data_IF_103197222127
#
_entry.id   IF_103197222127
#
_cell.length_a   1.000
_cell.length_b   1.000
_cell.length_c   1.000
_cell.angle_alpha   90.00
_cell.angle_beta   90.00
_cell.angle_gamma   90.00
#
_symmetry.space_group_name_H-M   'P 1'
#
loop_
_entity.id
_entity.type
_entity.pdbx_description
1 polymer ?
#
# COMPACT_ATOMS: atom_id res chain seq x y z
N UNK A 1 42.91 -48.90 25.04
CA UNK A 1 43.62 -47.76 24.20
C UNK A 1 42.05 -47.09 23.27
N UNK A 2 42.41 -45.52 23.16
CA UNK A 2 41.48 -44.81 22.20
C UNK A 2 41.73 -45.15 20.57
N UNK A 3 41.21 -44.92 19.75
CA UNK A 3 41.10 -44.44 18.61
C UNK A 3 40.31 -44.12 17.87
N UNK A 4 40.50 -42.74 16.59
CA UNK A 4 39.29 -41.69 17.10
C UNK A 4 37.98 -41.72 16.12
N UNK A 5 36.94 -41.36 16.50
CA UNK A 5 35.52 -41.27 15.85
C UNK A 5 35.82 -40.24 14.51
N UNK A 6 35.99 -41.44 13.64
CA UNK A 6 35.16 -40.52 12.22
C UNK A 6 33.85 -40.09 12.05
N UNK A 7 33.85 -38.43 12.42
CA UNK A 7 32.66 -37.91 12.02
C UNK A 7 32.59 -37.67 10.32
N UNK A 8 31.56 -38.46 9.70
CA UNK A 8 31.41 -38.19 8.54
C UNK A 8 30.10 -37.23 8.09
N UNK A 9 31.03 -36.05 8.46
CA UNK A 9 30.07 -34.55 8.04
C UNK A 9 29.63 -35.00 6.74
N UNK A 10 27.86 -35.48 6.63
CA UNK A 10 27.37 -35.87 5.14
C UNK A 10 26.72 -34.64 4.87
N UNK A 11 27.48 -33.84 4.21
CA UNK A 11 26.96 -32.55 3.30
C UNK A 11 25.44 -32.69 2.84
N UNK A 12 24.53 -32.22 3.28
CA UNK A 12 23.24 -31.88 2.98
C UNK A 12 23.36 -30.40 1.85
N UNK A 13 23.28 -30.55 0.81
CA UNK A 13 23.80 -29.89 -0.05
C UNK A 13 21.78 -29.23 -0.18
N UNK A 14 21.37 -28.75 0.56
CA UNK A 14 20.42 -27.45 0.91
C UNK A 14 20.39 -26.80 -0.65
N UNK A 15 19.79 -27.80 -1.70
CA UNK A 15 19.41 -26.75 -2.97
C UNK A 15 18.50 -25.32 -1.91
N UNK A 16 18.95 -24.74 -1.24
CA UNK A 16 18.13 -23.30 -0.77
C UNK A 16 17.91 -22.31 -2.40
N UNK A 17 17.00 -22.46 -2.80
CA UNK A 17 16.84 -21.24 -4.16
C UNK A 17 16.74 -20.15 -2.72
N UNK A 18 17.46 -19.22 -3.30
CA UNK A 18 17.48 -18.27 -2.20
C UNK A 18 16.84 -16.77 -2.68
N UNK A 19 15.33 -17.32 -2.28
CA UNK A 19 14.03 -16.07 -2.21
C UNK A 19 14.74 -14.42 -2.64
N UNK A 20 16.32 -13.96 -2.61
CA UNK A 20 16.61 -12.97 -2.90
C UNK A 20 16.65 -12.32 -3.46
N UNK A 21 15.57 -11.27 -4.14
CA UNK A 21 15.62 -10.34 -5.10
C UNK A 21 14.15 -10.43 -6.08
N UNK A 22 13.30 -10.92 -5.16
CA UNK A 22 11.82 -10.97 -5.93
C UNK A 22 10.78 -10.01 -6.26
N UNK A 23 9.91 -9.47 -6.57
CA UNK A 23 8.99 -8.42 -6.17
C UNK A 23 8.08 -9.37 -5.68
N UNK A 24 7.13 -8.82 -5.16
CA UNK A 24 5.85 -9.58 -4.18
C UNK A 24 4.46 -9.08 -4.41
N UNK A 25 4.18 -10.13 -5.01
CA UNK A 25 2.67 -10.00 -5.64
C UNK A 25 1.22 -9.88 -4.61
N UNK A 26 0.61 -9.50 -4.15
CA UNK A 26 -0.61 -9.17 -3.12
C UNK A 26 -1.67 -9.06 -3.81
N UNK A 27 -2.74 -9.87 -2.73
CA UNK A 27 -4.05 -9.48 -3.52
C UNK A 27 -5.12 -9.70 -2.99
N UNK A 28 -6.05 -8.82 -2.36
CA UNK A 28 -7.31 -9.37 -1.58
C UNK A 28 -8.27 -9.07 -2.57
N UNK A 29 -9.31 -10.67 -2.08
CA UNK A 29 -10.65 -10.79 -2.49
C UNK A 29 -11.81 -9.96 -1.35
N UNK A 30 -11.53 -9.61 -0.40
CA UNK A 30 -12.18 -8.77 0.49
C UNK A 30 -12.32 -7.46 0.06
N UNK A 31 -13.89 -6.83 -0.07
CA UNK A 31 -14.25 -5.58 -0.83
C UNK A 31 -14.82 -5.00 0.49
N UNK A 32 -14.28 -5.29 2.03
CA UNK A 32 -14.45 -4.37 3.25
C UNK A 32 -13.47 -3.29 3.37
N UNK A 33 -13.69 -1.62 3.17
CA UNK A 33 -12.67 -0.79 3.42
C UNK A 33 -11.52 -1.44 4.59
N UNK A 34 -12.41 -1.75 5.68
CA UNK A 34 -11.58 -1.81 7.28
C UNK A 34 -10.90 -2.69 7.71
N UNK A 35 -11.04 -3.77 6.41
CA UNK A 35 -10.22 -4.69 6.24
C UNK A 35 -8.89 -4.29 5.69
N UNK A 36 -9.12 -4.39 4.40
CA UNK A 36 -7.96 -3.89 3.26
C UNK A 36 -7.14 -3.02 3.85
N UNK A 37 -7.79 -1.57 4.68
CA UNK A 37 -6.80 -0.93 5.15
C UNK A 37 -5.78 -1.08 6.11
N UNK A 38 -6.54 -2.50 7.10
CA UNK A 38 -5.71 -3.70 8.21
C UNK A 38 -4.86 -4.33 7.30
N UNK A 39 -5.29 -4.51 6.12
CA UNK A 39 -4.01 -5.27 5.76
C UNK A 39 -3.09 -4.72 5.35
N UNK A 40 -3.12 -3.94 4.65
CA UNK A 40 -2.26 -2.39 4.30
C UNK A 40 -1.14 -2.20 5.16
N UNK A 41 -1.93 -1.65 6.77
CA UNK A 41 -1.21 -1.48 7.06
C UNK A 41 -0.59 -2.29 8.10
N UNK A 42 -0.82 -3.23 8.35
CA UNK A 42 0.04 -5.12 8.88
C UNK A 42 1.49 -5.25 8.22
N UNK A 43 0.82 -4.90 6.52
CA UNK A 43 1.99 -4.90 5.65
C UNK A 43 3.02 -3.81 5.28
N UNK A 44 2.07 -2.62 6.13
CA UNK A 44 3.96 -1.75 5.94
C UNK A 44 4.51 -1.89 7.53
N UNK A 45 3.61 -2.28 8.12
CA UNK A 45 4.23 -2.50 9.61
C UNK A 45 5.54 -3.57 9.73
N UNK A 46 5.29 -4.48 9.41
CA UNK A 46 5.51 -6.26 9.27
C UNK A 46 6.63 -5.98 8.02
N UNK A 47 6.95 -5.31 7.08
CA UNK A 47 7.53 -5.24 5.65
C UNK A 47 8.70 -6.04 5.66
N UNK A 48 9.41 -6.10 6.90
CA UNK A 48 10.90 -6.65 6.82
C UNK A 48 10.44 -7.90 6.99
N UNK A 49 9.37 -8.35 7.29
CA UNK A 49 9.21 -10.07 7.91
C UNK A 49 7.70 -10.70 7.27
N UNK A 50 7.72 -10.23 5.82
CA UNK A 50 5.87 -10.47 5.48
C UNK A 50 6.13 -11.98 5.37
N UNK A 51 7.61 -12.03 4.49
CA UNK A 51 7.74 -13.70 4.20
C UNK A 51 7.19 -14.84 5.58
N UNK A 52 7.54 -14.41 7.03
CA UNK A 52 7.07 -15.36 7.75
C UNK A 52 5.76 -15.25 8.07
N UNK A 53 4.99 -14.77 7.43
CA UNK A 53 3.48 -14.91 7.71
C UNK A 53 2.81 -15.45 5.91
N UNK A 54 3.44 -15.58 4.52
CA UNK A 54 3.52 -15.83 3.52
C UNK A 54 3.93 -17.54 4.01
N UNK A 55 4.47 -17.96 4.79
CA UNK A 55 5.02 -19.59 4.75
C UNK A 55 5.98 -19.50 3.69
N UNK A 56 6.73 -18.71 3.66
CA UNK A 56 7.93 -18.71 2.60
C UNK A 56 8.87 -18.36 3.70
N UNK A 57 10.11 -19.76 3.35
CA UNK A 57 11.46 -19.74 3.93
C UNK A 57 12.97 -18.84 3.82
N UNK A 58 12.85 -18.05 4.61
CA UNK A 58 14.06 -16.66 4.84
C UNK A 58 14.49 -16.26 5.99
N UNK A 59 15.80 -16.37 6.11
CA UNK A 59 16.45 -15.96 7.10
C UNK A 59 16.89 -14.40 7.06
N UNK A 60 16.53 -14.07 6.42
CA UNK A 60 16.71 -12.66 5.76
C UNK A 60 15.52 -11.56 5.42
N UNK A 61 15.76 -10.58 5.94
CA UNK A 61 15.08 -9.45 6.24
C UNK A 61 14.46 -9.08 4.42
N UNK A 62 13.04 -8.91 4.46
CA UNK A 62 12.58 -8.89 2.79
C UNK A 62 13.32 -7.21 3.13
N UNK A 63 13.15 -6.73 1.87
CA UNK A 63 13.71 -5.53 1.21
C UNK A 63 12.97 -5.12 -0.47
N UNK A 64 12.43 -6.04 -0.57
CA UNK A 64 12.27 -6.27 -2.04
C UNK A 64 10.66 -5.05 -2.33
N UNK A 65 10.78 -5.01 -3.17
CA UNK A 65 9.58 -4.51 -3.55
C UNK A 65 7.53 -5.27 -3.77
N UNK A 66 7.23 -4.47 -2.64
CA UNK A 66 5.52 -5.00 -3.09
C UNK A 66 4.93 -4.41 -3.98
N UNK A 67 3.84 -5.09 -4.54
CA UNK A 67 2.61 -4.58 -4.73
C UNK A 67 1.24 -5.11 -4.65
N UNK A 68 0.13 -4.20 -3.72
CA UNK A 68 -0.72 -5.33 -3.50
C UNK A 68 -1.98 -4.64 -4.05
N UNK A 69 -2.68 -5.26 -4.47
CA UNK A 69 -3.73 -5.25 -5.16
C UNK A 69 -5.49 -5.38 -4.43
N UNK A 70 -6.26 -4.22 -4.31
CA UNK A 70 -7.70 -4.63 -3.62
C UNK A 70 -8.50 -3.77 -3.96
N UNK A 71 -9.47 -4.08 -3.93
CA UNK A 71 -11.27 -3.38 -4.49
C UNK A 71 -12.11 -3.00 -3.05
N UNK A 72 -12.51 -2.26 -3.55
CA UNK A 72 -13.85 -2.17 -2.24
C UNK A 72 -15.21 -1.97 -2.20
N UNK A 73 -15.83 -2.35 -1.72
CA UNK A 73 -17.71 -1.50 -1.90
C UNK A 73 -17.48 -0.29 -1.64
N UNK A 74 -18.89 0.18 -1.67
CA UNK A 74 -19.21 1.86 -1.27
C UNK A 74 -18.79 2.35 -0.28
N UNK A 75 -17.89 3.41 -0.07
CA UNK A 75 -17.34 4.01 0.78
C UNK A 75 -16.42 4.91 0.39
N UNK A 76 -16.65 5.62 1.90
CA UNK A 76 -16.38 7.11 1.39
C UNK A 76 -14.52 7.06 1.99
N UNK A 77 -13.68 7.20 1.59
CA UNK A 77 -12.14 7.18 2.32
C UNK A 77 -11.94 8.60 2.44
N UNK A 78 -11.54 8.60 3.94
CA UNK A 78 -10.36 10.34 3.87
C UNK A 78 -9.22 10.63 5.00
N UNK A 79 -9.26 10.89 4.34
CA UNK A 79 -7.34 12.00 4.93
C UNK A 79 -7.29 11.73 6.31
N UNK A 80 -6.47 11.66 7.14
CA UNK A 80 -5.69 11.36 8.68
C UNK A 80 -6.15 12.38 8.44
N UNK A 81 -6.21 13.49 8.56
CA UNK A 81 -5.91 14.68 9.40
C UNK A 81 -7.35 15.40 8.79
N UNK A 82 -7.78 14.93 7.62
CA UNK A 82 -9.52 15.75 7.15
C UNK A 82 -10.34 15.57 8.31
N UNK A 83 -11.48 16.77 8.63
CA UNK A 83 -12.69 16.86 9.62
C UNK A 83 -13.48 16.62 8.69
N UNK A 84 -14.25 15.32 8.87
CA UNK A 84 -15.01 14.32 8.30
C UNK A 84 -16.72 15.26 8.43
N UNK A 85 -16.75 16.04 9.52
CA UNK A 85 -17.71 16.78 9.60
C UNK A 85 -18.08 18.08 8.47
N UNK A 86 -16.89 18.68 8.07
CA UNK A 86 -16.41 19.65 7.21
C UNK A 86 -16.85 19.14 5.68
N UNK A 87 -16.13 17.95 5.69
CA UNK A 87 -16.03 17.16 4.40
C UNK A 87 -17.03 16.15 3.63
N UNK A 88 -18.30 15.52 4.69
CA UNK A 88 -18.65 14.65 4.06
C UNK A 88 -20.03 15.23 4.44
N UNK A 89 -21.17 14.56 3.67
CA UNK A 89 -22.49 14.68 4.12
C UNK A 89 -22.72 13.44 4.43
N UNK A 90 -23.08 13.61 5.85
CA UNK A 90 -23.33 12.23 6.90
C UNK A 90 -24.47 11.45 6.78
N UNK A 91 -25.43 12.58 6.43
CA UNK A 91 -26.80 11.67 6.42
C UNK A 91 -26.86 11.36 5.33
N UNK A 92 -26.54 11.65 3.74
CA UNK A 92 -26.67 10.79 2.67
C UNK A 92 -25.85 9.53 2.92
N UNK A 93 -25.10 9.82 3.17
CA UNK A 93 -23.61 8.52 3.40
C UNK A 93 -24.37 7.03 4.29
N UNK A 94 -24.87 7.82 5.30
CA UNK A 94 -25.81 6.87 6.58
C UNK A 94 -27.25 6.28 5.51
N UNK A 95 -27.60 6.92 4.61
CA UNK A 95 -29.27 7.16 4.30
C UNK A 95 -28.55 5.70 2.74
N UNK A 96 -27.70 5.70 2.27
CA UNK A 96 -27.42 4.70 1.04
C UNK A 96 -26.31 3.58 1.82
N UNK A 97 -26.20 3.47 2.54
CA UNK A 97 -25.87 2.30 3.75
C UNK A 97 -24.08 2.25 2.62
N UNK A 98 -23.78 3.48 2.84
CA UNK A 98 -22.06 3.43 2.13
C UNK A 98 -21.00 3.81 4.10
N UNK A 99 -20.07 2.87 3.24
CA UNK A 99 -19.06 3.17 4.62
C UNK A 99 -18.41 4.13 5.29
N UNK A 100 -17.34 4.95 6.43
CA UNK A 100 -16.64 5.33 6.04
C UNK A 100 -15.56 4.78 7.27
N UNK A 101 -14.05 5.49 5.72
CA UNK A 101 -12.88 4.94 6.91
C UNK A 101 -11.90 5.88 6.72
N UNK A 102 -11.16 6.68 7.99
CA UNK A 102 -10.23 6.90 7.80
C UNK A 102 -8.79 6.84 7.77
N UNK A 103 -8.31 7.04 6.47
CA UNK A 103 -6.84 5.89 6.15
C UNK A 103 -5.53 6.88 6.74
N UNK A 104 -4.81 6.10 7.10
CA UNK A 104 -3.67 6.23 7.81
C UNK A 104 -2.67 7.48 6.68
N UNK A 105 -3.08 7.67 5.50
CA UNK A 105 -2.24 8.39 4.56
C UNK A 105 -2.82 10.20 5.04
N UNK A 106 -2.19 11.21 4.19
CA UNK A 106 -2.97 12.77 4.01
C UNK A 106 -3.85 12.44 2.93
N UNK A 107 -4.10 13.71 2.52
CA UNK A 107 -4.84 13.82 1.14
C UNK A 107 -6.38 13.79 1.45
N UNK A 108 -6.83 14.29 0.68
CA UNK A 108 -8.70 14.55 0.41
C UNK A 108 -9.27 13.20 0.82
N UNK A 109 -10.43 13.38 0.65
CA UNK A 109 -11.53 12.56 0.60
C UNK A 109 -11.82 11.95 -0.72
N UNK A 110 -12.41 10.34 -1.05
CA UNK A 110 -12.89 9.63 -1.94
C UNK A 110 -13.43 8.77 -2.25
N UNK A 111 -14.22 8.29 -2.74
CA UNK A 111 -15.34 7.35 -2.97
C UNK A 111 -14.92 6.39 -3.58
N UNK A 112 -15.35 5.34 -3.38
CA UNK A 112 -14.82 3.66 -3.97
C UNK A 112 -16.01 2.86 -4.12
N UNK A 113 -16.12 2.56 -4.52
CA UNK A 113 -16.84 1.05 -5.46
C UNK A 113 -16.32 0.10 -6.28
N UNK A 114 -16.84 -1.01 -6.51
CA UNK A 114 -15.88 -2.21 -7.19
C UNK A 114 -15.82 -1.39 -8.43
N UNK A 115 -16.40 -0.21 -8.84
CA UNK A 115 -15.55 0.20 -10.46
C UNK A 115 -14.14 0.98 -10.23
N UNK A 116 -13.46 0.73 -9.63
CA UNK A 116 -12.30 1.00 -9.04
C UNK A 116 -11.37 0.21 -8.72
N UNK A 117 -9.77 0.30 -9.03
CA UNK A 117 -8.68 -0.78 -8.22
C UNK A 117 -8.36 -0.13 -7.52
N UNK A 118 -7.90 -0.26 -6.36
CA UNK A 118 -6.34 0.38 -5.18
C UNK A 118 -5.32 -0.67 -5.33
N UNK A 119 -4.25 0.27 -5.64
CA UNK A 119 -3.03 -0.59 -5.51
C UNK A 119 -2.57 0.27 -4.12
N UNK A 120 -1.58 -0.35 -3.79
CA UNK A 120 -0.23 -0.10 -2.80
C UNK A 120 1.08 -0.76 -3.15
N UNK A 121 2.79 0.40 -3.47
CA UNK A 121 3.49 0.09 -3.62
C UNK A 121 4.29 0.48 -1.86
N UNK A 122 4.83 -0.75 -1.93
CA UNK A 122 5.80 -0.53 -0.70
C UNK A 122 6.93 -1.14 -1.33
N UNK A 123 8.22 -0.20 -0.92
CA UNK A 123 9.42 0.15 -1.16
C UNK A 123 10.21 0.72 -0.01
N UNK A 124 11.60 0.11 0.34
CA UNK A 124 12.39 0.72 1.26
C UNK A 124 12.56 2.71 1.22
N UNK A 125 12.58 2.87 0.01
CA UNK A 125 12.72 4.24 -0.40
C UNK A 125 11.59 5.01 -0.94
N UNK A 126 11.62 6.44 -1.01
CA UNK A 126 10.47 6.70 -1.51
C UNK A 126 10.71 6.54 -3.19
N UNK A 127 9.46 5.91 -3.98
CA UNK A 127 9.44 5.29 -5.02
C UNK A 127 8.65 6.14 -6.15
N UNK A 128 7.83 6.98 -5.94
CA UNK A 128 6.65 7.69 -6.41
C UNK A 128 6.76 7.73 -7.88
N UNK A 129 7.92 8.11 -8.61
CA UNK A 129 8.06 8.13 -10.21
C UNK A 129 8.29 7.11 -10.55
N UNK A 130 8.47 6.00 -10.06
CA UNK A 130 8.68 4.49 -11.31
C UNK A 130 7.38 3.77 -10.79
N UNK A 131 6.58 4.12 -9.18
CA UNK A 131 5.23 3.44 -9.49
C UNK A 131 4.57 4.39 -10.32
N UNK A 132 4.80 5.38 -10.69
CA UNK A 132 3.90 6.29 -11.55
C UNK A 132 3.98 5.19 -13.13
N UNK A 133 5.50 5.25 -13.11
CA UNK A 133 5.66 4.81 -14.96
C UNK A 133 5.28 3.51 -14.96
N UNK A 134 5.34 2.52 -13.83
CA UNK A 134 4.52 1.22 -14.19
C UNK A 134 2.99 1.45 -14.50
N UNK A 135 2.24 2.43 -13.80
CA UNK A 135 1.20 2.19 -14.02
C UNK A 135 0.69 3.25 -15.61
N UNK A 136 1.38 4.41 -15.62
CA UNK A 136 1.64 4.69 -17.27
C UNK A 136 1.72 3.58 -18.33
N UNK A 137 2.96 2.92 -17.88
CA UNK A 137 3.23 2.09 -19.06
C UNK A 137 2.09 0.71 -19.15
N UNK A 138 1.57 0.25 -18.18
CA UNK A 138 0.28 -0.66 -18.08
C UNK A 138 -0.45 0.14 -18.84
N UNK A 139 -1.04 1.37 -18.64
CA UNK A 139 -2.61 1.65 -20.17
C UNK A 139 -1.38 2.33 -21.10
N UNK A 140 -0.39 2.53 -21.10
CA UNK A 140 -0.28 2.64 -22.36
C UNK A 140 -0.33 1.38 -23.12
N UNK A 141 0.59 0.33 -22.86
CA UNK A 141 0.87 -1.14 -23.73
C UNK A 141 -0.26 -1.72 -23.58
N UNK A 142 -1.00 -1.74 -22.71
CA UNK A 142 -2.05 -2.92 -22.60
C UNK A 142 -3.43 -2.38 -22.99
N UNK A 143 -3.46 -0.97 -22.99
CA UNK A 143 -4.71 -0.56 -23.14
C UNK A 143 -4.65 0.71 -24.22
N UNK A 144 -3.42 1.39 -25.26
CA UNK A 144 -3.39 2.21 -25.35
C UNK A 144 -3.86 3.48 -24.70
N UNK A 145 -3.95 3.64 -23.97
CA UNK A 145 -4.61 5.04 -23.10
C UNK A 145 -2.97 5.75 -22.97
N UNK A 146 -3.27 6.90 -23.46
CA UNK A 146 -1.96 7.87 -22.64
C UNK A 146 -2.34 8.97 -21.28
N UNK A 147 -1.92 8.10 -20.59
CA UNK A 147 -1.41 9.20 -19.78
C UNK A 147 -0.65 9.67 -19.03
N UNK A 148 -0.71 10.84 -18.15
CA UNK A 148 0.75 11.71 -17.42
C UNK A 148 0.46 11.58 -16.15
N UNK A 149 1.62 11.65 -16.16
CA UNK A 149 1.07 12.46 -14.23
C UNK A 149 0.90 13.93 -14.28
N UNK A 150 0.14 14.41 -12.85
CA UNK A 150 -0.18 15.38 -12.75
C UNK A 150 0.41 16.13 -11.15
N UNK A 151 0.46 17.31 -11.36
CA UNK A 151 0.70 17.47 -9.69
C UNK A 151 1.68 16.52 -8.43
N UNK A 152 0.87 16.19 -7.40
CA UNK A 152 2.19 15.69 -6.69
C UNK A 152 1.72 13.85 -6.39
N UNK A 153 0.31 13.94 -7.07
CA UNK A 153 -0.51 12.66 -6.57
C UNK A 153 -1.30 11.94 -7.91
N UNK A 154 -1.80 12.62 -8.70
CA UNK A 154 -2.15 12.56 -9.84
C UNK A 154 -1.98 12.08 -11.21
N UNK A 155 -2.74 11.14 -12.09
CA UNK A 155 -2.13 10.68 -13.18
C UNK A 155 -3.45 10.91 -14.15
N UNK A 156 -3.72 11.77 -15.28
CA UNK A 156 -4.69 12.13 -15.92
C UNK A 156 -4.66 11.77 -17.40
N UNK A 157 -5.42 11.63 -18.25
CA UNK A 157 -5.94 11.66 -19.47
C UNK A 157 -6.98 12.62 -19.70
N UNK A 158 -6.25 13.46 -20.91
CA UNK A 158 -6.57 14.68 -21.45
C UNK A 158 -7.09 15.67 -20.43
N UNK A 159 -6.08 15.79 -19.36
CA UNK A 159 -6.21 16.32 -18.28
C UNK A 159 -7.39 16.58 -17.61
N UNK A 160 -8.01 15.31 -17.68
CA UNK A 160 -9.05 14.38 -16.73
C UNK A 160 -8.22 12.95 -15.91
N UNK A 161 -8.79 13.59 -14.61
CA UNK A 161 -7.79 12.34 -13.36
C UNK A 161 -8.55 11.32 -13.60
N UNK A 162 -7.75 10.37 -13.84
CA UNK A 162 -7.68 8.52 -13.81
C UNK A 162 -7.15 7.98 -12.35
N UNK A 163 -6.41 8.55 -11.72
CA UNK A 163 -6.14 8.02 -10.74
C UNK A 163 -5.19 8.86 -9.85
N UNK A 164 -5.76 8.85 -8.36
CA UNK A 164 -5.44 9.87 -6.79
C UNK A 164 -4.63 8.92 -5.92
N UNK A 165 -3.55 9.05 -5.79
CA UNK A 165 -2.76 8.74 -4.91
C UNK A 165 -2.45 9.72 -3.65
N UNK A 166 -1.94 8.95 -2.40
CA UNK A 166 -1.30 9.15 -1.72
C UNK A 166 -0.30 8.44 -0.45
N UNK A 167 0.66 8.85 -0.09
CA UNK A 167 1.69 8.93 0.95
C UNK A 167 2.19 8.38 2.06
N UNK A 168 2.76 7.45 2.54
CA UNK A 168 3.20 7.52 3.83
C UNK A 168 4.76 6.96 3.93
N UNK A 169 5.53 7.34 5.01
CA UNK A 169 6.68 7.02 4.94
C UNK A 169 6.86 6.31 6.80
N UNK A 170 7.24 4.48 7.13
CA UNK A 170 7.33 4.24 8.38
C UNK A 170 8.91 4.07 7.88
N UNK A 171 9.82 4.76 8.97
CA UNK A 171 11.61 4.46 8.94
C UNK A 171 11.65 4.16 7.68
N UNK A 172 12.42 2.98 7.33
CA UNK A 172 13.03 3.04 6.00
C UNK A 172 11.58 1.99 5.57
N UNK A 173 10.43 2.14 4.63
CA UNK A 173 9.73 1.70 4.04
C UNK A 173 8.87 2.83 3.79
N UNK A 174 8.43 2.86 2.39
CA UNK A 174 7.47 3.94 2.15
C UNK A 174 6.41 2.99 1.55
N UNK A 175 5.12 3.56 1.52
CA UNK A 175 3.74 3.29 0.95
C UNK A 175 3.55 4.45 0.04
N UNK A 176 3.29 3.76 -1.27
CA UNK A 176 2.23 5.01 -2.29
C UNK A 176 1.14 3.98 -2.43
N UNK A 177 -0.08 4.48 -2.16
CA UNK A 177 -1.24 3.56 -2.17
C UNK A 177 -1.84 4.68 -3.01
N UNK A 178 -2.92 4.18 -3.80
CA UNK A 178 -4.21 4.94 -5.22
C UNK A 178 -5.32 4.29 -5.42
N UNK A 179 -5.93 4.88 -6.29
CA UNK A 179 -7.03 4.45 -6.99
C UNK A 179 -7.19 4.44 -8.45
N UNK A 180 -7.68 3.57 -9.03
CA UNK A 180 -7.58 3.65 -10.83
C UNK A 180 -9.06 3.84 -11.00
N UNK A 181 -9.35 4.15 -11.75
CA UNK A 181 -10.91 4.67 -12.21
C UNK A 181 -11.28 4.03 -13.21
N UNK A 182 -12.10 2.83 -12.75
CA UNK A 182 -12.01 1.75 -14.36
C UNK A 182 -13.61 2.20 -14.37
N UNK A 183 -14.58 2.09 -13.59
CA UNK A 183 -15.87 2.74 -14.12
C UNK A 183 -16.74 2.68 -12.81
N UNK A 184 -16.21 3.40 -12.43
CA UNK A 184 -16.62 4.23 -10.99
C UNK A 184 -17.86 4.75 -11.40
N UNK A 185 -18.95 4.60 -10.04
CA UNK A 185 -19.91 5.09 -10.60
C UNK A 185 -20.14 6.96 -10.62
N UNK A 186 -20.48 7.64 -11.84
CA UNK A 186 -20.34 8.91 -11.83
C UNK A 186 -21.39 9.72 -11.20
N UNK A 187 -20.59 11.03 -10.53
CA UNK A 187 -21.93 12.44 -9.79
C UNK A 187 -22.07 11.55 -8.04
N UNK A 188 -21.45 10.42 -8.03
CA UNK A 188 -21.87 10.19 -6.66
C UNK A 188 -21.03 10.50 -5.76
N UNK A 189 -19.63 11.19 -5.51
CA UNK A 189 -18.86 12.09 -5.10
C UNK A 189 -19.68 13.47 -4.60
N UNK A 190 -20.35 14.08 -5.50
CA UNK A 190 -20.99 15.47 -5.29
C UNK A 190 -22.04 14.98 -3.93
N UNK A 191 -22.58 13.88 -3.93
CA UNK A 191 -23.96 13.40 -2.74
C UNK A 191 -23.19 13.09 -2.06
N UNK A 192 -21.70 12.57 -1.62
CA UNK A 192 -21.67 12.61 -0.02
C UNK A 192 -20.66 13.73 0.21
N UNK A 193 -19.96 14.36 -0.50
CA UNK A 193 -18.77 14.89 -0.38
C UNK A 193 -19.39 16.84 0.05
N UNK A 194 -18.90 17.34 1.06
CA UNK A 194 -19.48 18.77 1.43
C UNK A 194 -18.51 19.09 0.60
N UNK A 195 -19.46 20.50 -0.56
CA UNK A 195 -18.88 21.36 -1.24
C UNK A 195 -17.89 21.91 -0.36
N UNK A 196 -16.44 22.51 -0.78
CA UNK A 196 -15.76 23.49 -0.07
C UNK A 196 -16.70 24.75 -0.83
N UNK A 197 -16.94 25.46 0.13
CA UNK A 197 -17.26 26.59 -0.31
C UNK A 197 -16.10 28.05 -1.66
N UNK A 198 -14.90 27.41 -1.32
CA UNK A 198 -13.79 28.53 -1.79
C UNK A 198 -13.57 27.70 -3.10
N UNK A 199 -13.81 26.52 -3.09
CA UNK A 199 -13.57 25.71 -4.45
C UNK A 199 -14.56 25.87 -5.34
N UNK A 200 -15.83 25.62 -5.29
CA UNK A 200 -17.12 26.12 -5.36
C UNK A 200 -17.27 27.20 -5.93
N UNK A 201 -16.61 28.50 -5.37
CA UNK A 201 -16.85 29.46 -6.09
C UNK A 201 -15.65 29.94 -6.84
N UNK A 202 -14.67 29.62 -7.13
CA UNK A 202 -13.62 28.89 -7.99
C UNK A 202 -14.02 28.61 -9.15
N UNK A 203 -14.75 27.62 -8.79
CA UNK A 203 -14.68 26.58 -10.32
C UNK A 203 -16.80 26.02 -10.38
N UNK A 204 -17.34 26.36 -9.39
CA UNK A 204 -19.06 25.46 -9.59
C UNK A 204 -18.85 24.28 -9.41
N UNK A 205 -20.35 23.22 -9.39
CA UNK A 205 -20.53 21.80 -9.00
C UNK A 205 -20.27 21.45 -10.17
N UNK A 206 -20.23 22.20 -11.58
CA UNK A 206 -20.23 21.33 -12.99
C UNK A 206 -19.16 20.86 -13.14
N UNK A 207 -17.93 22.04 -12.49
CA UNK A 207 -16.32 21.97 -12.87
C UNK A 207 -15.96 21.02 -11.87
N UNK A 208 -16.31 20.49 -11.08
CA UNK A 208 -15.86 19.47 -10.00
C UNK A 208 -16.09 17.62 -10.76
N UNK A 209 -17.50 17.75 -11.03
CA UNK A 209 -17.63 16.50 -11.60
C UNK A 209 -16.86 16.54 -12.83
N UNK A 210 -16.48 17.49 -13.93
CA UNK A 210 -15.98 17.67 -15.13
C UNK A 210 -14.00 17.23 -15.19
N UNK A 211 -13.43 16.83 -14.16
CA UNK A 211 -12.21 16.49 -13.36
C UNK A 211 -11.70 14.74 -13.93
N UNK A 212 -12.87 13.94 -13.43
CA UNK A 212 -12.04 13.06 -13.66
C UNK A 212 -13.02 11.99 -14.63
N UNK A 213 -12.16 11.14 -15.36
CA UNK A 213 -12.66 9.85 -16.14
C UNK A 213 -12.64 8.44 -16.36
N UNK A 214 -13.51 7.67 -15.89
CA UNK A 214 -13.35 6.23 -16.25
C UNK A 214 -12.38 5.93 -17.46
N UNK A 215 -11.95 4.90 -17.12
CA UNK A 215 -10.97 4.04 -17.97
C UNK A 215 -11.83 3.44 -19.45
N UNK A 216 -12.96 2.75 -19.05
CA UNK A 216 -13.82 2.26 -19.43
C UNK A 216 -14.20 3.44 -21.02
N UNK A 217 -13.99 4.18 -20.54
CA UNK A 217 -14.72 5.66 -21.65
C UNK A 217 -13.30 5.57 -22.65
N UNK A 218 -12.26 5.55 -21.91
CA UNK A 218 -10.91 5.92 -22.89
C UNK A 218 -11.19 4.52 -23.43
N UNK A 219 -11.43 3.03 -23.06
CA UNK A 219 -10.98 1.85 -24.05
C UNK A 219 -12.09 1.38 -23.37
N UNK A 220 -13.18 0.87 -24.21
CA UNK A 220 -14.06 -0.11 -23.68
C UNK A 220 -14.34 -1.74 -23.19
N UNK A 221 -13.08 -1.92 -23.58
CA UNK A 221 -12.76 -3.19 -22.78
C UNK A 221 -11.85 -3.61 -21.81
N UNK A 222 -11.68 -2.17 -20.96
CA UNK A 222 -10.90 -2.22 -19.94
C UNK A 222 -11.67 -2.57 -18.98
N UNK A 223 -11.07 -3.65 -17.67
CA UNK A 223 -12.36 -3.85 -16.77
C UNK A 223 -10.97 -3.91 -15.66
N UNK A 224 -11.55 -4.04 -14.38
CA UNK A 224 -10.73 -4.43 -12.74
C UNK A 224 -10.05 -5.28 -13.19
N UNK A 225 -10.01 -6.41 -13.54
CA UNK A 225 -9.51 -7.70 -13.49
C UNK A 225 -8.70 -7.57 -14.70
N UNK A 226 -8.37 -7.46 -15.79
CA UNK A 226 -7.33 -7.07 -17.10
C UNK A 226 -6.31 -6.01 -17.03
N UNK A 227 -7.15 -4.67 -15.88
CA UNK A 227 -6.31 -4.05 -15.98
C UNK A 227 -5.49 -4.31 -14.41
N UNK A 228 -5.77 -4.98 -13.54
CA UNK A 228 -4.71 -5.41 -12.77
C UNK A 228 -3.95 -7.07 -13.21
N UNK A 229 -4.54 -7.88 -13.71
CA UNK A 229 -3.48 -8.60 -14.52
C UNK A 229 -2.17 -7.59 -15.46
N UNK A 230 -2.77 -6.84 -16.15
CA UNK A 230 -1.72 -5.82 -16.73
C UNK A 230 -0.69 -5.12 -15.82
N UNK A 231 -0.86 -4.04 -15.00
CA UNK A 231 -0.45 -3.68 -13.70
C UNK A 231 0.95 -5.03 -13.14
N UNK A 232 0.63 -6.36 -12.68
CA UNK A 232 1.34 -7.33 -12.20
C UNK A 232 2.41 -7.81 -13.13
N UNK A 233 1.86 -7.99 -14.54
CA UNK A 233 2.99 -7.65 -15.72
C UNK A 233 4.19 -6.25 -15.99
N UNK A 234 3.62 -5.59 -15.74
CA UNK A 234 4.58 -4.34 -15.74
C UNK A 234 5.09 -4.22 -14.83
N UNK A 235 4.59 -4.36 -13.23
CA UNK A 235 5.16 -4.86 -12.00
C UNK A 235 6.38 -5.47 -12.13
N UNK A 236 6.39 -6.94 -12.73
CA UNK A 236 7.30 -7.54 -12.39
C UNK A 236 8.05 -6.95 -13.56
N UNK A 237 7.97 -6.77 -14.70
CA UNK A 237 8.97 -6.22 -15.85
C UNK A 237 9.80 -5.49 -15.52
N UNK A 238 8.81 -4.42 -14.74
CA UNK A 238 9.90 -3.47 -14.44
C UNK A 238 11.19 -3.60 -13.18
N UNK A 239 11.11 -4.62 -12.20
CA UNK A 239 11.87 -5.15 -11.74
C UNK A 239 13.10 -6.12 -11.71
N UNK A 240 12.42 -7.35 -12.91
CA UNK A 240 13.20 -8.27 -13.71
C UNK A 240 14.50 -7.38 -14.46
N UNK A 241 13.82 -6.53 -15.24
CA UNK A 241 15.04 -5.69 -16.05
C UNK A 241 15.76 -4.78 -15.23
N UNK A 242 15.60 -4.30 -13.67
CA UNK A 242 16.13 -3.82 -12.69
C UNK A 242 17.47 -4.45 -12.02
N UNK A 243 16.49 -5.56 -12.20
CA UNK A 243 17.58 -6.85 -11.66
C UNK A 243 19.19 -7.09 -12.61
N UNK A 244 18.30 -7.05 -13.60
CA UNK A 244 19.28 -7.54 -14.94
C UNK A 244 20.63 -6.62 -15.54
N UNK A 245 20.35 -5.70 -15.37
CA UNK A 245 20.70 -4.57 -15.61
C UNK A 245 21.88 -3.95 -14.29
N UNK A 246 21.48 -4.46 -13.22
CA UNK A 246 22.44 -4.24 -11.73
C UNK A 246 23.45 -5.57 -12.12
N UNK A 247 23.07 -6.88 -12.49
CA UNK A 247 23.81 -7.92 -12.72
C UNK A 247 25.18 -7.62 -13.53
N UNK A 248 24.91 -6.88 -15.09
CA UNK A 248 25.14 -7.11 -15.82
C UNK A 248 26.14 -5.41 -15.14
N UNK A 249 26.02 -4.21 -14.93
CA UNK A 249 27.15 -3.30 -14.32
C UNK A 249 28.15 -4.23 -13.30
N UNK A 250 27.28 -4.95 -12.05
CA UNK A 250 28.58 -5.81 -11.31
C UNK A 250 29.17 -6.10 -12.12
N UNK A 251 28.82 -7.16 -12.71
CA UNK A 251 29.73 -7.82 -13.95
C UNK A 251 30.71 -7.26 -13.99
N UNK A 252 30.30 -6.05 -14.85
CA UNK A 252 31.56 -5.37 -15.33
C UNK A 252 32.57 -4.71 -14.76
N UNK A 253 32.12 -4.73 -13.43
CA UNK A 253 32.76 -3.70 -12.47
C UNK A 253 34.17 -4.93 -11.79
N UNK A 254 33.36 -6.14 -11.96
CA UNK A 254 34.11 -7.34 -11.14
C UNK A 254 35.34 -7.58 -12.53
N UNK A 255 35.09 -7.52 -13.92
CA UNK A 255 35.78 -7.87 -15.12
C UNK A 255 36.79 -6.68 -14.90
N UNK A 256 36.43 -5.43 -14.79
CA UNK A 256 37.49 -4.26 -14.65
C UNK A 256 38.46 -4.60 -13.61
N UNK A 257 37.77 -5.16 -12.12
CA UNK A 257 38.66 -5.24 -11.11
C UNK A 257 40.00 -6.74 -11.62
N UNK A 258 39.24 -7.67 -12.03
CA UNK A 258 39.86 -8.83 -12.68
C UNK A 258 40.93 -8.91 -14.18
N UNK A 259 40.89 -7.98 -15.12
CA UNK A 259 41.68 -7.21 -15.67
C UNK A 259 43.16 -6.87 -15.40
N UNK A 260 42.88 -6.08 -13.66
CA UNK A 260 44.14 -5.59 -13.40
C UNK A 260 45.07 -6.24 -12.41
N UNK A 261 44.36 -8.20 -12.07
CA UNK A 261 45.61 -8.66 -11.89
C UNK A 261 46.02 -10.28 -12.75
N UNK A 262 45.58 -10.35 -13.72
CA UNK A 262 45.43 -11.43 -14.39
C UNK A 262 47.04 -11.18 -15.92
N UNK A 263 47.64 -9.96 -15.31
CA UNK A 263 49.17 -9.77 -16.43
C UNK A 263 50.03 -10.36 -15.26
N UNK A 264 50.63 -11.12 -15.06
CA UNK A 264 51.72 -11.40 -14.56
C UNK A 264 51.94 -13.07 -13.91
N UNK A 265 52.53 -13.85 -14.40
CA UNK A 265 53.21 -15.38 -14.59
C UNK A 265 52.39 -16.13 -15.27
N UNK A 266 52.91 -16.05 -16.63
CA UNK A 266 53.20 -16.68 -17.94
C UNK A 266 53.86 -18.41 -17.07
N UNK A 267 53.78 -19.21 -17.88
CA UNK A 267 54.37 -20.50 -18.00
C UNK A 267 53.93 -22.01 -16.88
N UNK A 268 53.75 -22.93 -17.70
CA UNK A 268 54.07 -23.93 -17.48
C UNK A 268 52.99 -25.05 -17.95
N UNK A 269 53.32 -25.93 -19.18
CA UNK A 269 53.28 -27.36 -19.71
C UNK A 269 52.15 -28.40 -19.53
N UNK A 270 51.11 -28.51 -20.19
CA UNK A 270 51.33 -29.86 -20.87
C UNK A 270 51.06 -31.24 -19.90
N UNK A 271 50.62 -32.46 -20.69
CA UNK A 271 49.96 -33.08 -21.84
C UNK A 271 48.92 -34.25 -21.45
N UNK A 272 48.12 -34.29 -22.12
CA UNK A 272 47.20 -36.18 -22.44
C UNK A 272 46.80 -36.56 -21.32
N UNK A 273 45.64 -37.45 -21.65
CA UNK A 273 45.10 -37.81 -22.83
C UNK A 273 43.85 -38.98 -22.34
N UNK A 274 43.01 -39.06 -22.73
CA UNK A 274 41.89 -40.17 -22.96
C UNK A 274 41.60 -41.22 -21.93
N UNK A 275 40.41 -41.73 -22.43
CA UNK A 275 39.45 -43.01 -22.97
C UNK A 275 38.54 -43.34 -21.85
N UNK A 276 37.34 -43.22 -22.20
CA UNK A 276 36.26 -43.50 -23.22
C UNK A 276 35.96 -45.03 -22.61
N UNK A 277 34.42 -45.73 -22.88
CA UNK A 277 33.19 -46.31 -22.73
C UNK A 277 32.36 -46.23 -22.04
N UNK A 278 30.87 -46.37 -22.51
CA UNK A 278 30.63 -47.12 -23.21
C UNK A 278 29.77 -48.22 -22.01
N UNK A 279 28.26 -48.53 -21.93
CA UNK A 279 27.24 -48.50 -22.66
C UNK A 279 25.94 -49.32 -22.26
N UNK A 280 24.82 -48.93 -22.61
CA UNK A 280 23.47 -50.18 -22.41
C UNK A 280 22.51 -50.15 -21.39
N UNK A 281 21.45 -49.97 -21.55
CA UNK A 281 20.22 -50.40 -21.63
C UNK A 281 19.57 -50.68 -20.22
N UNK A 282 18.32 -50.83 -20.01
CA UNK A 282 17.66 -51.29 -20.87
C UNK A 282 15.63 -51.09 -19.92
N UNK A 283 14.54 -50.98 -20.31
CA UNK A 283 13.60 -50.97 -20.21
C UNK A 283 12.99 -51.84 -18.91
N UNK A 284 11.95 -51.95 -17.92
CA UNK A 284 10.22 -52.10 -18.38
C UNK A 284 9.39 -51.48 -17.34
N UNK A 285 8.35 -50.56 -17.39
CA UNK A 285 6.69 -51.22 -17.56
C UNK A 285 6.76 -51.25 -16.10
N UNK A 286 5.50 -50.53 -16.19
CA UNK A 286 3.96 -51.39 -15.52
C UNK A 286 3.34 -50.57 -14.02
N UNK A 287 2.78 -49.85 -13.53
CA UNK A 287 1.57 -50.09 -13.71
C UNK A 287 0.70 -49.80 -12.10
N UNK A 288 -0.23 -49.49 -11.10
CA UNK A 288 -1.26 -49.12 -11.76
C UNK A 288 -1.92 -48.71 -10.24
N UNK A 289 -3.12 -47.96 -10.30
CA UNK A 289 -4.38 -48.03 -9.71
C UNK A 289 -4.12 -47.99 -8.32
N UNK A 290 -5.07 -47.10 -7.98
CA UNK A 290 -6.65 -46.67 -6.84
C UNK A 290 -6.46 -47.30 -5.70
N UNK A 291 -7.37 -47.20 -4.75
CA UNK A 291 -8.09 -46.23 -4.37
C UNK A 291 -8.48 -46.22 -2.84
N UNK A 292 -9.45 -45.26 -3.14
CA UNK A 292 -10.54 -44.98 -1.79
C UNK A 292 -10.39 -45.68 -1.13
N UNK A 293 -10.84 -45.30 0.47
CA UNK A 293 -11.85 -45.58 1.21
C UNK A 293 -12.12 -44.06 2.39
N UNK A 294 -12.74 -43.87 2.36
CA UNK A 294 -13.82 -43.07 3.37
C UNK A 294 -14.13 -43.71 4.45
N UNK A 295 -14.45 -43.37 5.73
CA UNK A 295 -15.32 -43.33 6.69
C UNK A 295 -15.21 -41.94 7.91
N UNK A 296 -16.58 -41.86 8.10
CA UNK A 296 -17.28 -40.66 8.76
C UNK A 296 -17.79 -41.71 10.08
N UNK A 297 -17.27 -41.09 11.02
CA UNK A 297 -17.84 -41.32 13.08
C UNK A 297 -17.98 -40.16 13.40
N UNK A 298 -19.52 -39.82 14.00
CA UNK A 298 -19.35 -38.81 15.08
C UNK A 298 -19.24 -39.31 16.72
N UNK A 299 -18.54 -38.03 17.18
CA UNK A 299 -18.90 -38.58 18.50
C UNK A 299 -18.89 -37.20 18.80
N UNK A 300 -19.90 -36.55 20.14
CA UNK A 300 -20.45 -35.49 20.67
C UNK A 300 -19.26 -35.16 21.67
N UNK A 301 -19.47 -33.84 22.46
CA UNK A 301 -19.35 -33.45 24.07
C UNK A 301 -19.09 -32.03 23.73
N UNK A 302 -19.54 -31.32 24.82
CA UNK A 302 -20.52 -30.14 25.09
C UNK A 302 -18.82 -29.70 26.06
N UNK A 303 -18.31 -28.28 25.58
CA UNK A 303 -17.50 -27.12 26.39
C UNK A 303 -16.86 -26.17 25.90
N UNK A 304 -16.82 -25.10 26.57
CA UNK A 304 -15.73 -24.20 25.42
C UNK A 304 -17.05 -22.88 24.87
N UNK A 305 -17.21 -21.62 25.54
CA UNK A 305 -18.29 -20.95 25.01
C UNK A 305 -17.47 -19.67 25.00
N UNK A 306 -16.04 -19.71 25.12
CA UNK A 306 -15.37 -18.85 24.84
C UNK A 306 -14.28 -18.37 23.43
N UNK A 307 -14.88 -19.22 22.72
CA UNK A 307 -14.00 -19.35 21.35
C UNK A 307 -14.67 -19.05 20.10
N UNK A 308 -16.01 -19.35 20.11
CA UNK A 308 -17.02 -19.22 19.22
C UNK A 308 -17.32 -17.34 18.81
N UNK A 309 -16.65 -16.83 19.73
CA UNK A 309 -17.09 -14.73 18.94
C UNK A 309 -15.91 -14.56 18.70
N UNK A 310 -15.10 -15.37 17.97
CA UNK A 310 -13.93 -15.04 17.30
C UNK A 310 -13.95 -15.07 15.77
N UNK A 311 -15.15 -16.56 15.70
CA UNK A 311 -15.43 -16.84 14.54
C UNK A 311 -16.42 -16.32 13.57
N UNK A 312 -17.30 -15.72 14.40
CA UNK A 312 -18.47 -14.94 14.41
C UNK A 312 -17.94 -13.44 13.28
N UNK A 313 -17.23 -12.88 13.73
CA UNK A 313 -15.99 -11.90 13.15
C UNK A 313 -15.86 -11.74 11.44
N UNK A 314 -15.96 -13.02 11.21
CA UNK A 314 -15.20 -13.12 10.00
C UNK A 314 -16.41 -13.58 8.66
N UNK A 315 -17.07 -13.89 9.37
CA UNK A 315 -18.86 -14.31 8.33
C UNK A 315 -19.30 -12.83 7.49
N UNK A 316 -18.36 -12.94 6.83
CA UNK A 316 -19.02 -11.82 5.51
C UNK A 316 -19.46 -12.76 4.72
N UNK A 317 -21.11 -12.64 4.15
CA UNK A 317 -21.53 -13.29 2.50
C UNK A 317 -20.27 -13.78 1.39
N UNK A 318 -20.19 -15.19 1.96
CA UNK A 318 -18.93 -15.62 1.25
C UNK A 318 -19.45 -16.26 -0.44
N UNK A 319 -21.27 -15.87 -0.41
CA UNK A 319 -22.06 -16.61 -1.39
C UNK A 319 -21.71 -15.41 -2.85
N UNK A 320 -21.33 -14.09 -2.45
CA UNK A 320 -20.98 -13.69 -3.99
C UNK A 320 -19.71 -12.44 -3.89
N UNK A 321 -18.65 -13.36 -3.85
CA UNK A 321 -17.13 -12.84 -3.51
C UNK A 321 -16.84 -12.49 -5.43
N UNK A 322 -16.79 -11.61 -5.97
CA UNK A 322 -16.44 -11.05 -7.36
C UNK A 322 -14.58 -10.61 -6.97
N UNK A 323 -14.18 -12.00 -7.50
CA UNK A 323 -12.53 -11.80 -7.14
C UNK A 323 -12.35 -11.11 -8.04
N UNK A 324 -11.43 -9.93 -7.42
CA UNK A 324 -10.24 -8.81 -8.39
C UNK A 324 -10.03 -9.80 -9.80
N UNK A 325 -9.45 -10.74 -9.34
CA UNK A 325 -8.77 -11.94 -10.47
C UNK A 325 -8.79 -12.92 -10.48
N UNK A 326 -9.41 -13.73 -10.91
CA UNK A 326 -9.92 -15.39 -11.35
C UNK A 326 -8.56 -16.21 -10.97
N UNK A 327 -8.51 -16.85 -9.70
CA UNK A 327 -7.41 -17.58 -10.10
C UNK A 327 -6.21 -18.54 -10.68
N UNK A 328 -7.56 -18.91 -11.52
CA UNK A 328 -7.53 -20.27 -12.68
C UNK A 328 -7.24 -19.22 -14.10
N UNK A 329 -6.96 -17.50 -13.74
CA UNK A 329 -6.20 -17.00 -15.44
C UNK A 329 -5.14 -17.78 -15.58
N UNK A 330 -5.11 -18.39 -16.57
CA UNK A 330 -3.91 -18.90 -17.31
C UNK A 330 -2.64 -17.76 -18.00
N UNK A 331 -3.31 -16.84 -17.89
CA UNK A 331 -2.06 -15.32 -17.66
C UNK A 331 -0.82 -15.09 -16.58
N UNK A 332 -1.62 -15.31 -15.77
CA UNK A 332 -0.52 -15.60 -14.64
C UNK A 332 0.00 -16.49 -13.99
N UNK A 333 -0.04 -17.35 -14.82
CA UNK A 333 0.48 -18.86 -14.46
C UNK A 333 2.20 -19.11 -13.95
N UNK A 334 2.91 -18.18 -14.30
CA UNK A 334 4.58 -18.23 -14.60
C UNK A 334 4.43 -16.57 -13.38
N UNK A 335 3.57 -16.19 -12.34
CA UNK A 335 3.70 -15.26 -11.19
C UNK A 335 3.19 -15.86 -10.14
N UNK A 336 3.99 -15.49 -8.85
CA UNK A 336 3.87 -16.42 -7.43
C UNK A 336 3.02 -15.01 -7.18
N UNK A 337 1.33 -15.54 -6.44
CA UNK A 337 0.46 -14.54 -6.55
C UNK A 337 0.12 -14.93 -5.01
N UNK A 338 0.18 -14.01 -3.41
CA UNK A 338 -0.34 -14.45 -2.35
C UNK A 338 -2.10 -13.61 -2.25
N UNK A 339 -2.61 -14.44 -2.49
CA UNK A 339 -4.80 -13.93 -1.45
C UNK A 339 -4.28 -13.75 -0.32
N UNK A 340 -4.19 -12.75 0.37
CA UNK A 340 -4.00 -12.34 2.04
C UNK A 340 -5.15 -12.11 2.53
N UNK A 341 -6.34 -12.13 2.01
CA UNK A 341 -7.27 -12.21 2.33
C UNK A 341 -8.20 -13.21 3.39
N UNK A 342 -7.62 -14.48 3.21
CA UNK A 342 -7.63 -16.03 4.11
C UNK A 342 -6.29 -16.07 4.67
N UNK A 343 -5.16 -15.80 4.64
CA UNK A 343 -4.49 -15.87 5.40
C UNK A 343 -4.30 -16.11 7.14
N UNK A 344 -4.59 -17.03 8.00
CA UNK A 344 -4.96 -17.36 9.04
C UNK A 344 -3.82 -16.38 9.92
N UNK A 345 -2.19 -16.47 9.26
CA UNK A 345 -0.94 -15.78 9.67
C UNK A 345 -1.38 -14.71 10.17
N UNK A 346 -1.73 -13.91 8.65
CA UNK A 346 -2.55 -12.34 9.07
C UNK A 346 -3.79 -12.05 9.64
N UNK A 347 -5.05 -12.64 9.25
CA UNK A 347 -5.86 -12.08 9.81
C UNK A 347 -6.36 -12.39 11.01
N UNK A 348 -5.64 -13.44 11.96
CA UNK A 348 -5.55 -14.02 13.35
C UNK A 348 -4.54 -13.47 14.05
N UNK A 349 -3.95 -12.65 13.40
CA UNK A 349 -2.58 -11.30 13.80
C UNK A 349 -3.43 -10.82 14.99
N UNK A 350 -2.80 -10.69 16.48
CA UNK A 350 -3.09 -9.25 17.21
C UNK A 350 -3.24 -8.07 16.60
N UNK A 351 -2.02 -7.88 15.73
CA UNK A 351 -1.11 -6.62 15.01
C UNK A 351 -2.61 -6.38 14.17
N UNK A 352 -2.41 -7.23 13.21
CA UNK A 352 -4.07 -6.99 12.45
C UNK A 352 -5.61 -6.59 13.29
N UNK A 353 -5.82 -7.30 13.76
CA UNK A 353 -6.84 -7.11 14.60
C UNK A 353 -6.80 -6.05 15.15
N UNK A 354 -6.41 -5.54 15.83
CA UNK A 354 -5.38 -4.11 16.27
C UNK A 354 -5.86 -3.02 15.48
N UNK A 355 -5.33 -3.01 14.12
CA UNK A 355 -5.60 -2.53 13.00
C UNK A 355 -7.36 -2.54 12.89
N UNK A 356 -8.27 -3.60 13.04
CA UNK A 356 -9.19 -3.85 12.52
C UNK A 356 -10.40 -2.99 13.16
N UNK A 357 -10.03 -3.66 14.31
CA UNK A 357 -10.89 -2.56 15.31
C UNK A 357 -10.78 -1.21 15.47
N UNK A 358 -9.51 -0.64 15.70
CA UNK A 358 -9.20 0.76 15.50
C UNK A 358 -10.20 1.51 13.67
N UNK A 359 -9.52 0.68 12.79
CA UNK A 359 -10.15 1.39 11.55
C UNK A 359 -11.56 1.59 11.91
N UNK A 360 -12.58 0.64 12.64
CA UNK A 360 -13.78 0.06 12.51
C UNK A 360 -13.99 1.18 13.57
N UNK A 361 -13.32 1.70 14.38
CA UNK A 361 -14.06 2.53 15.59
C UNK A 361 -14.70 3.83 15.14
N UNK A 362 -15.26 4.16 16.01
CA UNK A 362 -16.05 5.41 15.93
C UNK A 362 -15.36 6.87 15.76
N UNK A 363 -14.88 6.56 17.08
CA UNK A 363 -13.86 8.00 17.24
C UNK A 363 -12.79 7.82 16.23
N UNK A 364 -12.23 6.80 15.87
CA UNK A 364 -10.70 6.93 14.56
C UNK A 364 -11.73 7.26 13.53
N UNK A 365 -13.12 6.68 13.32
CA UNK A 365 -13.52 7.33 11.56
C UNK A 365 -13.91 8.53 11.46
N UNK A 366 -14.61 9.19 12.67
CA UNK A 366 -15.43 10.65 13.21
C UNK A 366 -14.97 11.41 13.95
N UNK A 367 -14.13 11.12 14.73
CA UNK A 367 -13.78 11.98 16.03
C UNK A 367 -14.80 12.77 16.66
N UNK A 368 -14.44 13.57 17.26
CA UNK A 368 -15.37 14.21 18.50
C UNK A 368 -15.76 15.78 17.47
N UNK A 369 -16.60 16.15 17.44
CA UNK A 369 -17.51 17.80 16.27
C UNK A 369 -16.46 18.48 17.38
N UNK A 370 -15.75 19.14 16.70
CA UNK A 370 -14.89 20.45 16.85
C UNK A 370 -15.34 21.51 17.69
N UNK A 371 -15.19 22.06 19.13
CA UNK A 371 -16.25 22.81 20.09
C UNK A 371 -14.85 23.62 20.39
N UNK A 372 -14.41 24.85 19.44
CA UNK A 372 -13.20 25.77 19.67
C UNK A 372 -13.83 27.35 19.69
N UNK A 373 -12.77 27.62 20.17
CA UNK A 373 -13.13 29.10 20.91
C UNK A 373 -12.72 30.09 19.42
N UNK A 374 -11.50 29.98 18.96
CA UNK A 374 -10.80 30.10 17.55
C UNK A 374 -10.67 29.42 16.75
N UNK A 375 -11.08 30.15 15.49
CA UNK A 375 -10.69 29.02 14.32
C UNK A 375 -9.40 29.84 13.32
N UNK A 376 -8.41 29.28 13.13
CA UNK A 376 -7.96 29.84 11.68
C UNK A 376 -7.89 29.29 10.19
N UNK A 377 -8.24 29.55 9.37
CA UNK A 377 -8.17 28.92 7.84
C UNK A 377 -7.61 29.43 7.14
N UNK A 378 -6.76 28.83 6.42
CA UNK A 378 -6.29 29.06 5.25
C UNK A 378 -5.81 28.12 4.05
N UNK A 379 -6.23 28.80 2.72
CA UNK A 379 -5.63 27.46 1.59
C UNK A 379 -4.45 27.52 0.93
N UNK A 380 -3.50 26.55 1.05
CA UNK A 380 -2.14 27.23 0.42
C UNK A 380 -1.68 25.83 -0.59
N UNK A 381 -0.82 26.51 -1.76
CA UNK A 381 -0.81 25.45 -2.52
C UNK A 381 -0.65 24.02 -2.67
N UNK A 382 -0.33 23.61 -1.06
CA UNK A 382 -0.11 22.14 -0.80
C UNK A 382 -1.01 21.83 0.26
N UNK A 383 -2.04 22.32 0.76
CA UNK A 383 -3.36 21.89 1.01
C UNK A 383 -4.20 22.97 1.98
N UNK A 384 -5.16 22.73 2.43
CA UNK A 384 -5.86 23.73 3.16
C UNK A 384 -5.56 23.12 4.70
N UNK A 385 -5.68 24.33 5.59
CA UNK A 385 -5.00 24.03 6.94
C UNK A 385 -6.19 24.78 7.63
N UNK A 386 -6.78 24.00 8.74
CA UNK A 386 -8.07 24.82 9.57
C UNK A 386 -7.07 24.53 11.09
N UNK A 387 -6.78 25.58 11.48
CA UNK A 387 -6.47 25.35 13.23
C UNK A 387 -7.75 25.77 13.89
N UNK A 388 -7.98 25.21 14.86
CA UNK A 388 -8.99 25.76 15.84
C UNK A 388 -8.00 25.08 17.11
N UNK A 389 -8.26 26.00 18.21
CA UNK A 389 -7.68 26.01 19.37
C UNK A 389 -8.61 26.67 20.66
N UNK A 390 -8.40 26.50 21.62
CA UNK A 390 -8.88 27.48 22.89
C UNK A 390 -7.59 27.73 24.01
N UNK A 391 -8.13 29.11 24.38
CA UNK A 391 -7.01 29.96 24.93
C UNK A 391 -7.69 30.18 26.45
N UNK A 392 -6.68 29.61 27.60
CA UNK A 392 -6.89 30.27 29.08
C UNK A 392 -5.85 31.17 29.32
N UNK A 393 -5.65 31.77 30.12
CA UNK A 393 -5.53 32.80 30.91
C UNK A 393 -3.57 33.07 29.83
N UNK A 394 -4.08 33.07 28.60
CA UNK A 394 -3.19 33.99 27.21
C UNK A 394 -2.41 32.56 26.96
N UNK A 395 -2.84 30.98 27.66
CA UNK A 395 -2.29 30.13 26.96
C UNK A 395 -2.74 29.37 26.28
N UNK A 396 -2.58 27.99 25.10
CA UNK A 396 -3.19 27.06 24.42
C UNK A 396 -3.31 26.19 24.99
N UNK A 397 -4.71 25.96 25.51
CA UNK A 397 -4.66 24.93 26.25
C UNK A 397 -5.22 23.29 25.41
N UNK A 398 -6.03 23.26 24.29
CA UNK A 398 -6.47 22.60 24.00
C UNK A 398 -6.76 22.84 22.18
N UNK A 399 -6.26 22.21 21.25
CA UNK A 399 -6.82 22.36 20.07
C UNK A 399 -6.63 21.09 18.79
N UNK A 400 -7.27 21.13 17.81
CA UNK A 400 -6.64 20.49 16.76
C UNK A 400 -6.77 21.22 15.44
N UNK A 401 -5.72 20.25 14.69
CA UNK A 401 -5.58 21.06 13.10
C UNK A 401 -6.15 20.04 12.40
N UNK A 402 -7.08 20.35 11.35
CA UNK A 402 -7.44 19.79 10.32
C UNK A 402 -6.60 20.01 8.42
N UNK A 403 -6.41 19.42 7.59
CA UNK A 403 -6.16 19.38 6.88
C UNK A 403 -6.17 18.07 5.64
N UNK A 404 -6.25 18.65 4.13
CA UNK A 404 -6.11 17.97 3.37
C UNK A 404 -5.01 17.68 2.66
N UNK A 405 -3.30 18.67 3.48
CA UNK A 405 -2.25 17.95 2.99
C UNK A 405 -2.13 16.78 2.69
N UNK A 406 -1.19 16.45 1.60
CA UNK A 406 -0.48 15.36 1.81
C UNK A 406 0.41 14.91 2.87
N UNK A 407 1.19 15.68 3.15
CA UNK A 407 2.17 16.05 4.40
C UNK A 407 1.94 16.24 5.51
N UNK A 408 1.68 14.68 6.34
CA UNK A 408 1.45 14.30 7.33
C UNK A 408 2.32 14.55 8.75
N UNK A 409 3.27 14.33 8.32
CA UNK A 409 4.41 14.54 9.18
C UNK A 409 4.43 16.38 9.67
N UNK A 410 4.48 16.99 8.52
CA UNK A 410 4.22 18.65 8.74
C UNK A 410 2.93 18.66 10.04
N UNK A 411 1.44 17.93 9.94
CA UNK A 411 0.59 18.43 10.35
C UNK A 411 0.60 17.72 11.58
N UNK A 412 1.27 16.58 11.71
CA UNK A 412 1.61 16.16 13.02
C UNK A 412 2.66 16.70 14.59
N UNK A 413 3.27 17.12 13.54
CA UNK A 413 4.51 17.99 14.27
C UNK A 413 3.61 19.48 14.34
N UNK A 414 3.07 20.07 13.67
CA UNK A 414 2.61 21.36 14.29
C UNK A 414 1.34 21.14 15.26
N UNK A 415 0.48 20.59 15.17
CA UNK A 415 -0.55 19.59 16.32
C UNK A 415 0.55 19.68 17.83
N UNK A 416 1.73 19.24 17.88
CA UNK A 416 2.35 19.82 19.18
C UNK A 416 1.89 20.73 20.06
N UNK A 417 1.78 21.73 19.44
CA UNK A 417 0.94 23.23 19.74
C UNK A 417 0.35 22.81 20.80
N UNK A 418 -0.40 21.97 20.85
CA UNK A 418 -1.29 22.00 21.83
C UNK A 418 -1.26 20.69 23.05
N UNK A 419 0.16 20.19 22.89
CA UNK A 419 0.64 19.74 24.05
C UNK A 419 1.46 20.49 24.56
N UNK A 420 1.72 21.42 24.85
CA UNK A 420 3.00 22.56 25.32
C UNK A 420 2.89 23.90 26.30
N UNK A 421 1.61 24.00 26.67
CA UNK A 421 1.01 24.69 27.36
C UNK A 421 1.92 26.11 26.99
N UNK A 422 1.58 26.33 25.34
CA UNK A 422 2.44 27.74 24.63
C UNK A 422 1.37 28.72 24.76
N UNK A 423 2.49 30.00 25.15
CA UNK A 423 1.81 31.41 25.31
C UNK A 423 1.25 31.84 24.34
N UNK A 424 -0.16 32.61 23.92
CA UNK A 424 -0.49 32.74 22.98
C UNK A 424 -0.26 34.02 22.53
N UNK A 425 1.30 34.07 22.02
CA UNK A 425 1.74 35.93 21.28
C UNK A 425 2.66 35.13 20.59
N UNK A 426 3.23 36.58 19.52
CA UNK A 426 3.35 36.15 18.50
C UNK A 426 5.25 35.59 18.69
N UNK A 427 5.61 35.96 19.72
CA UNK A 427 7.35 35.47 19.92
C UNK A 427 7.38 33.97 20.61
N UNK A 428 6.34 33.87 20.91
CA UNK A 428 6.67 32.31 21.16
C UNK A 428 6.02 31.50 20.80
N UNK A 429 5.23 31.59 19.59
CA UNK A 429 4.95 30.81 18.80
C UNK A 429 5.86 30.69 17.52
N UNK A 430 6.59 31.86 17.26
CA UNK A 430 7.89 31.57 16.52
C UNK A 430 9.12 30.70 16.89
N UNK A 431 9.52 30.93 18.09
CA UNK A 431 10.31 29.99 19.01
C UNK A 431 9.67 28.86 18.54
N UNK A 432 8.89 28.22 18.67
CA UNK A 432 8.09 27.12 19.27
C UNK A 432 8.09 26.33 17.12
N UNK A 433 8.27 27.15 16.78
CA UNK A 433 7.85 26.80 15.05
C UNK A 433 9.39 26.26 14.72
N UNK A 434 10.32 27.33 15.08
CA UNK A 434 11.81 27.01 14.52
C UNK A 434 11.92 25.50 15.65
N UNK A 435 11.46 24.81 16.71
CA UNK A 435 11.55 23.78 16.93
C UNK A 435 11.03 22.72 16.34
N UNK A 436 10.50 22.74 15.31
CA UNK A 436 9.78 21.86 14.48
C UNK A 436 10.58 21.13 13.75
N UNK A 437 10.68 19.65 14.14
CA UNK A 437 11.20 19.09 12.90
C UNK A 437 10.36 18.51 12.00
N UNK A 438 10.20 19.38 10.81
CA UNK A 438 9.46 18.57 9.64
C UNK A 438 10.47 18.46 8.01
N UNK A 439 9.72 17.39 7.20
CA UNK A 439 10.60 17.41 5.96
C UNK A 439 10.36 18.26 5.20
N UNK A 440 9.31 19.08 4.94
CA UNK A 440 9.07 20.55 4.26
C UNK A 440 9.20 21.86 5.04
N UNK A 441 10.48 22.63 4.73
CA UNK A 441 10.61 23.85 5.32
C UNK A 441 10.13 24.86 5.19
N UNK A 442 9.98 24.75 3.72
CA UNK A 442 9.51 26.04 3.09
C UNK A 442 7.84 25.84 3.21
N UNK A 443 6.87 24.73 3.67
CA UNK A 443 5.33 24.87 3.88
C UNK A 443 5.56 25.31 5.48
N UNK A 444 6.47 24.94 5.97
CA UNK A 444 6.65 25.52 7.61
C UNK A 444 6.53 26.63 7.32
N UNK A 445 7.56 27.09 6.94
CA UNK A 445 8.00 29.25 6.90
C UNK A 445 6.36 29.29 6.59
N UNK A 446 5.79 29.42 5.72
CA UNK A 446 4.50 29.62 5.38
C UNK A 446 3.71 29.66 5.92
N UNK A 447 3.46 28.49 6.56
CA UNK A 447 2.74 28.66 7.77
C UNK A 447 2.54 29.43 8.84
N UNK A 448 4.09 29.51 9.68
CA UNK A 448 4.24 30.46 10.23
C UNK A 448 4.18 31.84 10.03
N UNK A 449 4.60 32.58 8.57
CA UNK A 449 4.30 33.72 8.61
C UNK A 449 2.40 34.11 9.31
N UNK A 450 2.03 33.11 8.49
CA UNK A 450 0.47 33.15 8.28
C UNK A 450 -0.03 33.37 9.58
N UNK A 451 0.43 32.03 10.27
CA UNK A 451 0.01 32.82 11.61
C UNK A 451 0.22 33.33 12.69
N UNK A 452 1.68 34.18 12.20
CA UNK A 452 1.66 35.27 12.99
C UNK A 452 1.09 36.28 12.55
N UNK A 453 0.62 36.52 11.39
CA UNK A 453 0.01 37.95 11.07
C UNK A 453 -1.39 37.18 11.50
N UNK A 454 -2.14 36.21 11.74
CA UNK A 454 -3.37 36.00 12.08
C UNK A 454 -3.58 36.44 13.56
N UNK A 455 -2.51 36.46 14.40
CA UNK A 455 -2.32 37.39 15.75
C UNK A 455 -2.27 38.33 15.77
#
# INVERSE_FOLDING_TARGET
MRGPYSLTKRWYSINKKQNKGKPLILISNNHNIYFNLSLENFLLNNYNDLLKYLDIDSIEKYEEPVLFLWRNNKSIIIGKNQNVWNECNLENIKNDNVLIARRFTGGGAVYHDLGNVCFTFLNNNVNTLNNFKIIINTLKKHFNINAITHGRNDIVVDNKKISGSAFKKVKNVFLHHGTILVNLQRDVLSKYLTPDKVKYIKHGVSSINARTVNLHECNSNITCENLSIALIKEFHNFYEYSSNTKIQNDSNSFNTITTNIKKENINGKKDSSNSSSSSNSSSSSNSSSSSNSSNRSNSSNRSNSSNRNNEKLFLYDQNNVCNLINPSSLQLHNFDLHYIDKNSNIIKNPEFLKYYNLLKDWDWCYGKSPKFQNTFCKHFNFGKIEIFFNISNGIIKDGNIFSDSLDINLIDQLKLLFNNDIKYSKECLNTFFQTLQVENKDALNEITTWILNEL
#
